data_IF_215314830468
#
_entry.id   IF_215314830468
#
_cell.length_a   1.000
_cell.length_b   1.000
_cell.length_c   1.000
_cell.angle_alpha   90.00
_cell.angle_beta   90.00
_cell.angle_gamma   90.00
#
_symmetry.space_group_name_H-M   'P 1'
#
loop_
_entity.id
_entity.type
_entity.pdbx_description
1 polymer ?
#
# COMPACT_ATOMS: atom_id res chain seq x y z
N UNK A 1 -1.44 -8.17 14.33
CA UNK A 1 -2.27 -6.94 14.73
C UNK A 1 -2.11 -5.81 12.90
N UNK A 2 -3.69 -5.35 12.91
CA UNK A 2 -3.69 -4.20 11.98
C UNK A 2 -4.21 -3.07 12.33
N UNK A 3 -3.42 -1.79 11.82
CA UNK A 3 -4.53 -0.48 11.82
C UNK A 3 -5.21 -0.43 11.20
N UNK A 4 -6.58 -0.11 11.56
CA UNK A 4 -7.66 0.12 10.22
C UNK A 4 -8.53 1.31 10.43
N UNK A 5 -7.50 2.33 10.78
CA UNK A 5 -7.96 4.20 10.78
C UNK A 5 -6.83 4.74 10.63
N UNK A 6 -6.20 4.64 9.67
CA UNK A 6 -5.35 5.51 8.85
C UNK A 6 -6.01 5.69 7.73
N UNK A 7 -5.65 6.77 7.01
CA UNK A 7 -6.18 7.25 5.71
C UNK A 7 -5.71 6.57 4.36
N UNK A 8 -5.22 5.58 4.60
CA UNK A 8 -4.64 4.64 3.19
C UNK A 8 -5.47 3.42 3.75
N UNK A 9 -6.16 2.64 2.59
CA UNK A 9 -7.09 1.60 2.60
C UNK A 9 -5.97 0.56 2.30
N UNK A 10 -6.36 -0.50 2.76
CA UNK A 10 -5.56 -1.87 2.07
C UNK A 10 -6.87 -2.72 2.14
N UNK A 11 -6.39 -3.11 0.98
CA UNK A 11 -7.23 -4.62 0.70
C UNK A 11 -7.12 -5.19 0.20
N UNK A 12 -7.17 -6.62 0.05
CA UNK A 12 -6.86 -8.03 0.26
C UNK A 12 -6.95 -8.57 -1.34
N UNK A 13 -6.02 -8.93 -2.27
CA UNK A 13 -6.40 -9.18 -3.27
C UNK A 13 -7.64 -10.72 -3.37
N UNK A 14 -8.19 -10.56 -3.90
CA UNK A 14 -9.36 -11.48 -4.25
C UNK A 14 -8.73 -13.08 -5.07
N UNK A 15 -8.51 -13.56 -3.99
CA UNK A 15 -7.28 -15.09 -4.48
C UNK A 15 -8.41 -15.89 -5.08
N UNK A 16 -9.68 -15.93 -4.70
CA UNK A 16 -10.75 -16.56 -4.97
C UNK A 16 -11.14 -16.45 -6.63
N UNK A 17 -11.19 -15.36 -7.09
CA UNK A 17 -11.26 -15.56 -8.52
C UNK A 17 -10.12 -14.89 -9.37
N UNK A 18 -8.56 -15.86 -9.22
CA UNK A 18 -7.47 -15.68 -9.30
C UNK A 18 -6.77 -17.11 -9.72
N UNK A 19 -7.32 -18.22 -10.82
CA UNK A 19 -6.32 -19.64 -10.41
C UNK A 19 -5.30 -19.71 -10.38
N UNK A 20 -4.37 -18.99 -11.36
CA UNK A 20 -3.10 -18.86 -11.56
C UNK A 20 -2.35 -18.46 -9.51
N UNK A 21 -2.92 -17.47 -8.99
CA UNK A 21 -2.64 -16.85 -7.92
C UNK A 21 -2.78 -18.18 -7.11
N UNK A 22 -3.65 -18.87 -6.85
CA UNK A 22 -4.06 -19.95 -6.28
C UNK A 22 -3.26 -21.20 -6.42
N UNK A 23 -2.99 -21.28 -7.68
CA UNK A 23 -2.38 -22.42 -8.09
C UNK A 23 -0.81 -22.21 -7.14
N UNK A 24 0.11 -20.75 -7.47
CA UNK A 24 1.18 -20.30 -6.92
C UNK A 24 0.92 -21.05 -5.43
N UNK A 25 0.35 -19.86 -4.64
CA UNK A 25 0.13 -20.21 -3.33
C UNK A 25 0.27 -21.66 -2.45
N UNK A 26 -0.98 -22.92 -3.67
CA UNK A 26 -0.69 -24.12 -3.40
C UNK A 26 0.83 -25.06 -3.27
N UNK A 27 1.51 -24.00 -4.80
CA UNK A 27 2.96 -24.78 -5.00
C UNK A 27 3.91 -24.24 -3.97
N UNK A 28 3.84 -23.12 -3.67
CA UNK A 28 4.47 -22.77 -2.29
C UNK A 28 4.83 -23.43 -1.13
N UNK A 29 3.49 -23.80 -0.84
CA UNK A 29 2.82 -24.74 0.52
C UNK A 29 3.54 -26.00 0.68
N UNK A 30 3.29 -26.45 -0.85
CA UNK A 30 3.47 -28.12 -1.29
C UNK A 30 4.98 -27.90 -1.11
N UNK A 31 6.48 -26.82 -1.45
CA UNK A 31 7.20 -27.17 -1.01
C UNK A 31 7.78 -26.64 0.26
N UNK A 32 7.03 -26.69 1.44
CA UNK A 32 6.62 -26.16 2.77
C UNK A 32 6.96 -24.52 3.15
N UNK A 33 6.97 -23.62 1.74
CA UNK A 33 6.73 -22.57 2.04
C UNK A 33 5.96 -22.32 2.93
N UNK A 34 5.91 -21.40 3.90
CA UNK A 34 4.74 -20.55 5.05
C UNK A 34 3.41 -19.81 3.84
N UNK A 35 2.63 -19.89 4.41
CA UNK A 35 2.01 -19.10 4.01
C UNK A 35 0.73 -17.94 4.70
N UNK A 36 1.03 -16.59 4.98
CA UNK A 36 0.48 -16.30 5.92
C UNK A 36 0.17 -14.88 5.52
N UNK A 37 -0.21 -13.78 6.61
CA UNK A 37 0.44 -12.12 6.14
C UNK A 37 1.82 -11.66 6.55
N UNK A 38 2.27 -11.26 5.55
CA UNK A 38 3.67 -10.85 5.58
C UNK A 38 3.66 -9.40 6.11
N UNK A 39 2.53 -8.58 6.27
CA UNK A 39 2.31 -7.68 7.12
C UNK A 39 2.16 -7.67 8.35
N UNK A 40 1.95 -8.62 9.15
CA UNK A 40 1.87 -9.16 10.15
C UNK A 40 2.92 -10.11 10.72
N UNK A 41 2.89 -11.46 11.63
CA UNK A 41 3.98 -11.55 12.15
C UNK A 41 4.29 -12.45 11.54
N UNK A 42 4.62 -13.06 10.47
CA UNK A 42 4.85 -13.74 9.10
C UNK A 42 6.00 -13.12 8.64
N UNK A 43 7.49 -13.29 8.69
CA UNK A 43 8.21 -12.78 8.18
C UNK A 43 9.24 -12.83 6.93
N UNK A 44 8.70 -13.92 6.70
CA UNK A 44 9.45 -14.57 5.05
C UNK A 44 7.97 -15.63 4.70
N UNK A 45 7.93 -15.52 4.06
CA UNK A 45 7.03 -16.91 2.80
C UNK A 45 5.66 -16.22 1.91
N UNK A 46 4.51 -16.87 1.73
CA UNK A 46 3.42 -16.10 0.54
C UNK A 46 2.50 -15.65 1.08
N UNK A 47 1.75 -14.88 0.67
CA UNK A 47 0.59 -14.58 0.49
C UNK A 47 -0.03 -13.73 -0.50
N UNK A 48 -1.50 -13.76 -0.13
CA UNK A 48 -2.31 -13.05 -1.47
C UNK A 48 -2.03 -11.48 -1.55
N UNK A 49 -1.35 -10.74 -2.24
CA UNK A 49 -1.35 -8.97 -2.29
C UNK A 49 -2.02 -8.23 -1.36
N UNK A 50 -1.58 -7.31 -0.69
CA UNK A 50 -2.53 -7.13 -0.18
C UNK A 50 -2.20 -5.28 -0.89
N UNK A 51 -3.00 -4.38 -1.47
CA UNK A 51 -3.00 -3.64 -2.27
C UNK A 51 -3.52 -2.02 -1.62
N UNK A 52 -3.02 -0.71 -2.02
CA UNK A 52 -3.51 0.17 -1.83
C UNK A 52 -4.76 0.41 -2.79
N UNK A 53 -6.07 -0.01 -3.04
CA UNK A 53 -6.91 0.30 -3.43
C UNK A 53 -8.48 0.18 -2.98
N UNK A 54 -9.08 0.95 -3.60
CA UNK A 54 -10.99 1.16 -3.16
C UNK A 54 -11.26 1.11 -4.31
N UNK A 55 -12.71 0.35 -3.75
CA UNK A 55 -13.65 0.15 -5.14
C UNK A 55 -13.11 -0.24 -6.09
N UNK A 56 -11.78 -0.88 -6.73
CA UNK A 56 -10.39 -1.19 -7.76
C UNK A 56 -9.88 0.20 -8.22
N UNK A 57 -10.02 1.12 -7.57
CA UNK A 57 -8.76 2.06 -8.11
C UNK A 57 -8.23 2.29 -7.14
N UNK A 58 -6.96 2.60 -7.86
CA UNK A 58 -5.23 3.03 -6.97
C UNK A 58 -5.60 4.05 -5.99
N UNK A 59 -5.21 3.60 -4.76
CA UNK A 59 -5.01 5.23 -4.13
C UNK A 59 -3.99 5.24 -3.89
N UNK A 60 -2.91 6.70 -3.94
CA UNK A 60 -2.02 6.88 -3.73
C UNK A 60 -1.93 7.95 -2.44
N UNK A 61 -0.73 8.20 -2.07
CA UNK A 61 -0.38 8.92 -0.77
C UNK A 61 -1.00 10.45 -1.04
N UNK A 62 -1.45 10.80 -2.13
CA UNK A 62 -1.85 12.25 -2.19
C UNK A 62 -3.01 11.94 -2.27
N UNK A 63 -3.79 10.73 -2.60
CA UNK A 63 -5.46 10.89 -2.88
C UNK A 63 -5.92 10.44 -1.27
N UNK A 64 -4.44 9.75 -0.27
CA UNK A 64 -5.08 9.57 1.16
C UNK A 64 -4.77 10.73 1.75
N UNK A 65 -3.57 11.29 1.99
CA UNK A 65 -3.22 12.12 2.69
C UNK A 65 -2.98 14.05 2.45
N UNK A 66 -3.13 14.08 1.26
CA UNK A 66 -2.50 14.93 0.90
C UNK A 66 -4.63 15.93 0.70
N UNK A 67 -5.13 15.07 -0.42
CA UNK A 67 -6.25 15.58 -0.97
C UNK A 67 -7.10 15.88 0.50
N UNK A 68 -7.06 15.49 1.40
CA UNK A 68 -7.99 15.49 2.49
C UNK A 68 -7.97 17.14 3.07
N UNK A 69 -6.44 17.56 2.86
CA UNK A 69 -6.03 19.12 3.36
C UNK A 69 -5.97 19.88 2.36
N UNK A 70 -5.88 19.79 0.99
CA UNK A 70 -5.69 20.78 0.14
C UNK A 70 -6.39 22.20 0.05
N UNK A 71 -7.74 22.32 0.28
CA UNK A 71 -8.11 23.52 0.84
C UNK A 71 -8.24 24.34 1.53
N UNK A 72 -6.83 24.02 2.90
CA UNK A 72 -6.57 24.17 3.95
C UNK A 72 -5.35 25.30 4.07
N UNK A 73 -5.84 26.63 4.87
CA UNK A 73 -5.01 28.11 4.75
C UNK A 73 -3.07 27.58 5.18
N UNK A 74 -3.06 26.51 5.61
CA UNK A 74 -1.95 26.05 6.20
C UNK A 74 -1.15 24.68 5.33
N UNK A 75 -1.86 24.93 3.93
CA UNK A 75 -1.01 23.87 2.95
C UNK A 75 -0.34 24.67 1.81
N UNK A 76 0.34 24.56 1.11
CA UNK A 76 0.58 25.60 -0.19
C UNK A 76 1.43 24.36 -0.81
N UNK A 77 0.50 23.76 -1.94
CA UNK A 77 1.08 22.71 -3.39
C UNK A 77 1.82 23.69 -4.08
N UNK A 78 3.13 23.69 -4.54
CA UNK A 78 3.89 23.95 -5.74
C UNK A 78 4.09 22.53 -6.31
N UNK A 79 3.14 22.27 -7.90
CA UNK A 79 3.15 21.75 -8.93
C UNK A 79 4.10 22.17 -9.55
N UNK A 80 5.36 21.34 -10.75
CA UNK A 80 6.36 21.53 -11.88
C UNK A 80 7.37 22.27 -10.94
N UNK A 81 7.40 22.37 -9.62
CA UNK A 81 8.73 22.94 -9.06
C UNK A 81 9.96 22.27 -9.05
N UNK A 82 11.11 22.28 -9.07
CA UNK A 82 12.16 20.97 -8.92
C UNK A 82 12.70 22.16 -8.07
N UNK A 83 13.28 21.62 -6.69
CA UNK A 83 13.94 21.73 -5.47
C UNK A 83 15.62 21.67 -6.39
N UNK A 84 16.56 22.61 -6.30
CA UNK A 84 17.88 23.15 -6.34
C UNK A 84 18.81 22.86 -5.67
N UNK A 85 18.70 23.97 -4.74
CA UNK A 85 19.44 24.12 -3.72
C UNK A 85 18.75 24.39 -2.25
N UNK A 86 18.99 24.17 -0.76
CA UNK A 86 18.65 24.69 0.53
C UNK A 86 19.97 25.60 0.65
N UNK A 87 19.15 27.03 0.99
CA UNK A 87 20.10 28.27 1.03
C UNK A 87 20.13 28.01 2.90
N UNK A 88 21.20 27.79 3.28
CA UNK A 88 21.48 27.84 4.90
C UNK A 88 22.14 29.53 4.81
N UNK A 89 21.78 29.67 6.59
CA UNK A 89 22.03 31.03 6.97
C UNK A 89 23.67 30.93 7.53
N UNK A 90 24.67 31.53 7.35
CA UNK A 90 25.53 31.62 8.06
C UNK A 90 25.72 32.88 8.65
#
# INVERSE_FOLDING_TARGET
MRGTYGPMPVHEFDIESAPLASAFLKGASDLGIPIGDLNGVLDDGAMPAQTNTYRGWRVSTVDAYLDPITDTANVQILTNTQVLKVSENS
#
